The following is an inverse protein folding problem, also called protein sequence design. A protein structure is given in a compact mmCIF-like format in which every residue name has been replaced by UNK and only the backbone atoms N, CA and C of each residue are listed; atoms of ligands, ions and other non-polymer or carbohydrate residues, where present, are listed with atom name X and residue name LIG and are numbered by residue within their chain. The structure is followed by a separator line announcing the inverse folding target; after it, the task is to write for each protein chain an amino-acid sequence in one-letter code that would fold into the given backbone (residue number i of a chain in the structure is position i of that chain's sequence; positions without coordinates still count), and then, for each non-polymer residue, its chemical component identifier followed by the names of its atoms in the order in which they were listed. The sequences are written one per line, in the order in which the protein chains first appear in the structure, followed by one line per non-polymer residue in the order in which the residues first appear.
data_IF_127580351703
#
_entry.id   IF_127580351703
#
_cell.length_a   1.000
_cell.length_b   1.000
_cell.length_c   1.000
_cell.angle_alpha   90.00
_cell.angle_beta   90.00
_cell.angle_gamma   90.00
#
_symmetry.space_group_name_H-M   'P 1'
#
loop_
_entity.id
_entity.type
_entity.pdbx_description
1 polymer ?
#
# COMPACT_ATOMS: atom_id res chain seq x y z
N UNK A 1 -4.72 32.50 14.65
CA UNK A 1 -4.86 31.39 15.92
C UNK A 1 -4.78 30.28 14.68
N UNK A 2 -4.65 29.31 15.02
CA UNK A 2 -4.85 28.04 13.98
C UNK A 2 -6.29 27.45 14.71
N UNK A 3 -7.19 26.93 14.56
CA UNK A 3 -8.41 26.28 14.99
C UNK A 3 -7.64 25.25 15.18
N UNK A 4 -7.14 24.37 16.34
CA UNK A 4 -7.24 23.15 16.67
C UNK A 4 -8.32 22.19 16.08
N UNK A 5 -8.49 21.47 15.35
CA UNK A 5 -9.56 20.66 15.02
C UNK A 5 -10.01 19.59 16.06
N UNK A 6 -10.99 19.63 16.77
CA UNK A 6 -11.31 18.53 18.08
C UNK A 6 -11.05 17.19 17.51
N UNK A 7 -10.66 16.24 18.18
CA UNK A 7 -9.81 14.95 18.29
C UNK A 7 -11.35 14.03 17.07
N UNK A 8 -12.31 14.64 17.31
CA UNK A 8 -13.77 14.32 16.33
C UNK A 8 -14.16 14.56 14.95
N UNK A 9 -13.10 15.53 14.51
CA UNK A 9 -13.28 16.08 13.46
C UNK A 9 -12.02 16.03 12.40
N UNK A 10 -11.17 14.89 12.60
CA UNK A 10 -10.11 14.50 12.07
C UNK A 10 -10.18 13.99 11.76
N UNK A 11 -9.79 13.75 9.83
CA UNK A 11 -10.38 12.16 9.36
C UNK A 11 -9.13 11.52 9.63
N UNK A 12 -10.41 10.19 9.53
CA UNK A 12 -9.80 9.07 9.73
C UNK A 12 -8.59 8.22 9.06
N UNK A 13 -7.67 7.70 8.97
CA UNK A 13 -6.66 7.24 8.37
C UNK A 13 -6.32 5.63 8.99
N UNK A 14 -5.84 4.68 7.71
CA UNK A 14 -5.45 3.50 8.10
C UNK A 14 -3.85 3.12 7.39
N UNK A 15 -3.53 3.13 8.13
CA UNK A 15 -1.82 2.56 7.49
C UNK A 15 -2.00 1.12 6.77
N UNK A 16 -1.65 0.85 5.71
CA UNK A 16 -1.66 -0.63 5.22
C UNK A 16 -0.51 -0.85 4.29
N UNK A 17 -0.14 -1.78 4.98
CA UNK A 17 1.52 -2.58 4.04
C UNK A 17 0.90 -3.35 2.97
N UNK A 18 2.06 -3.25 2.07
CA UNK A 18 1.80 -3.82 0.69
C UNK A 18 2.80 -4.40 0.46
N UNK A 19 2.95 -5.69 -0.05
CA UNK A 19 3.92 -6.29 -1.36
C UNK A 19 3.63 -5.64 -2.60
N UNK A 20 4.82 -6.16 -3.19
CA UNK A 20 4.90 -5.25 -4.21
C UNK A 20 5.49 -6.08 -5.30
N UNK A 21 5.36 -6.26 -6.64
CA UNK A 21 6.57 -7.35 -7.03
C UNK A 21 7.97 -6.65 -7.62
N UNK A 22 8.84 -7.01 -7.44
CA UNK A 22 10.55 -6.86 -8.13
C UNK A 22 10.61 -5.81 -9.01
N UNK A 23 9.80 -6.09 -9.94
CA UNK A 23 9.91 -4.91 -10.96
C UNK A 23 10.17 -3.20 -10.73
N UNK A 24 9.67 -3.39 -9.89
CA UNK A 24 9.20 -1.74 -8.86
C UNK A 24 10.37 -1.56 -8.05
N UNK A 25 11.76 -0.53 -8.69
CA UNK A 25 12.85 -0.61 -8.12
C UNK A 25 12.78 0.93 -7.99
N UNK A 26 11.86 1.65 -8.58
CA UNK A 26 11.40 3.24 -7.39
C UNK A 26 10.16 3.81 -6.99
N UNK A 27 10.24 4.72 -5.88
CA UNK A 27 9.18 5.15 -4.95
C UNK A 27 8.10 5.25 -6.11
N UNK A 28 8.47 6.35 -7.27
CA UNK A 28 7.79 7.23 -8.01
C UNK A 28 7.30 6.06 -9.31
N UNK A 29 7.73 5.29 -9.86
CA UNK A 29 7.27 3.88 -10.52
C UNK A 29 5.87 3.25 -9.56
N UNK A 30 6.46 2.91 -8.32
CA UNK A 30 5.55 2.06 -7.56
C UNK A 30 4.24 3.17 -7.29
N UNK A 31 4.47 4.35 -7.17
CA UNK A 31 2.95 5.64 -7.05
C UNK A 31 2.56 5.93 -7.92
N UNK A 32 2.82 6.25 -10.09
CA UNK A 32 2.40 6.15 -11.13
C UNK A 32 1.28 4.77 -11.35
N UNK A 33 2.07 3.60 -10.67
CA UNK A 33 1.38 2.35 -11.22
C UNK A 33 0.26 2.46 -10.33
N UNK A 34 0.16 2.69 -8.81
CA UNK A 34 -0.77 2.96 -7.84
C UNK A 34 -1.85 3.76 -8.30
N UNK A 35 -1.73 4.91 -8.31
CA UNK A 35 -2.39 5.91 -9.12
C UNK A 35 -3.33 5.57 -9.94
N UNK A 36 -3.03 5.08 -10.91
CA UNK A 36 -2.90 4.31 -12.19
C UNK A 36 -4.47 2.88 -12.15
N UNK A 37 -3.93 2.12 -11.05
CA UNK A 37 -4.90 0.64 -10.50
C UNK A 37 -5.85 1.94 -9.61
N UNK A 38 -5.70 3.04 -9.00
CA UNK A 38 -7.18 3.53 -7.95
C UNK A 38 -8.24 4.07 -9.00
N UNK A 39 -7.48 4.76 -9.61
CA UNK A 39 -8.15 5.31 -10.80
C UNK A 39 -9.14 4.18 -11.58
N UNK A 40 -8.56 3.35 -11.79
CA UNK A 40 -9.20 2.34 -12.81
C UNK A 40 -10.26 1.77 -11.99
N UNK A 41 -9.98 1.64 -10.59
CA UNK A 41 -10.89 0.95 -9.42
C UNK A 41 -12.00 2.17 -8.96
N UNK A 42 -11.75 3.54 -9.80
CA UNK A 42 -13.08 4.53 -9.25
C UNK A 42 -12.51 4.48 -7.74
N UNK A 43 -11.54 4.41 -7.32
CA UNK A 43 -10.88 5.15 -5.69
C UNK A 43 -10.18 6.29 -5.67
N UNK A 44 -11.17 7.69 -5.58
CA UNK A 44 -10.91 8.77 -5.92
C UNK A 44 -10.42 8.97 -4.24
N UNK A 45 -10.30 8.53 -3.34
CA UNK A 45 -9.26 8.96 -2.62
C UNK A 45 -7.91 9.41 -2.50
N UNK A 46 -7.15 10.38 -1.69
CA UNK A 46 -5.77 10.71 -2.17
C UNK A 46 -5.09 9.30 -0.69
N UNK A 47 -4.56 8.93 -1.82
CA UNK A 47 -3.91 7.20 -0.79
C UNK A 47 -2.62 7.81 -1.11
N UNK A 48 -1.93 8.01 0.05
CA UNK A 48 -0.39 8.04 -0.53
C UNK A 48 0.73 7.33 0.27
N UNK A 49 1.33 7.19 -0.82
CA UNK A 49 2.60 6.30 -0.43
C UNK A 49 3.66 6.62 0.91
N UNK A 50 3.83 6.11 1.46
CA UNK A 50 4.49 6.85 2.70
C UNK A 50 6.02 6.04 2.83
N UNK A 51 6.44 5.24 2.77
CA UNK A 51 7.29 4.56 2.57
C UNK A 51 7.60 3.36 1.61
N UNK A 52 8.36 3.02 0.91
CA UNK A 52 8.49 1.98 -0.04
C UNK A 52 10.26 1.15 0.18
N UNK A 53 9.91 0.10 -0.22
CA UNK A 53 11.32 -0.67 -0.19
C UNK A 53 11.52 -1.42 -1.33
N UNK A 54 12.24 -0.86 -2.07
CA UNK A 54 12.95 -2.13 -3.28
C UNK A 54 13.08 -3.32 -2.69
N UNK A 55 12.54 -4.29 -3.82
CA UNK A 55 13.05 -5.88 -3.28
C UNK A 55 14.82 -5.91 -3.32
N UNK A 56 15.29 -5.10 -3.48
CA UNK A 56 16.95 -5.10 -4.10
C UNK A 56 17.74 -4.58 -2.38
N UNK A 57 16.90 -4.00 -1.46
CA UNK A 57 17.25 -3.41 -0.18
C UNK A 57 17.17 -4.54 0.62
N UNK A 58 18.61 -4.40 1.47
CA UNK A 58 18.87 -5.00 3.04
C UNK A 58 17.22 -5.12 3.82
N UNK A 59 16.71 -4.54 3.84
CA UNK A 59 15.83 -4.37 4.65
C UNK A 59 14.66 -5.39 4.50
N UNK A 60 14.07 -5.36 2.59
CA UNK A 60 13.28 -6.86 2.46
C UNK A 60 13.43 -8.28 2.75
N UNK A 61 15.05 -8.34 3.31
CA UNK A 61 15.12 -9.66 3.50
C UNK A 61 14.65 -10.01 5.26
N UNK A 62 14.58 -9.00 5.57
CA UNK A 62 14.23 -8.88 7.22
C UNK A 62 12.79 -9.13 7.63
N UNK A 63 12.32 -8.24 5.93
CA UNK A 63 10.45 -8.27 6.22
C UNK A 63 9.98 -9.27 5.80
N UNK A 64 10.83 -10.00 4.83
CA UNK A 64 10.55 -11.10 3.90
C UNK A 64 10.06 -12.56 5.07
N UNK A 65 11.38 -12.68 5.97
CA UNK A 65 11.71 -13.21 6.80
C UNK A 65 10.53 -13.42 7.98
N UNK A 66 9.98 -12.68 8.29
CA UNK A 66 9.27 -12.11 9.15
C UNK A 66 7.74 -12.71 8.67
N UNK A 67 7.53 -12.10 7.14
CA UNK A 67 5.96 -12.27 6.73
C UNK A 67 6.18 -14.08 6.77
N UNK A 68 7.28 -14.45 5.95
CA UNK A 68 7.17 -16.19 5.64
C UNK A 68 7.64 -16.19 4.08
N UNK A 69 7.43 -15.11 3.39
CA UNK A 69 7.46 -14.69 2.01
C UNK A 69 8.82 -14.91 1.22
N UNK A 70 9.14 -16.31 0.80
CA UNK A 70 10.17 -16.37 -0.02
C UNK A 70 10.29 -15.81 -1.75
N UNK A 71 9.54 -14.91 -1.82
CA UNK A 71 10.07 -13.95 -3.17
C UNK A 71 10.34 -13.18 -3.07
N UNK A 72 11.15 -12.58 -3.98
CA UNK A 72 11.92 -11.16 -3.83
C UNK A 72 11.01 -10.29 -4.55
N UNK A 73 10.02 -9.22 -3.44
CA UNK A 73 9.22 -8.75 -3.42
C UNK A 73 9.69 -7.03 -2.83
N UNK A 74 9.21 -6.36 -3.41
CA UNK A 74 9.56 -4.87 -2.66
C UNK A 74 8.23 -4.81 -1.77
N UNK A 75 8.14 -4.03 -0.57
CA UNK A 75 7.34 -3.78 0.21
C UNK A 75 7.09 -2.26 -0.01
N UNK A 76 6.11 -1.77 0.63
CA UNK A 76 5.27 -0.41 0.79
C UNK A 76 4.60 -0.34 2.03
N UNK A 77 4.03 1.09 2.44
CA UNK A 77 3.51 1.48 3.37
C UNK A 77 2.71 2.51 2.80
N UNK A 78 1.28 2.25 2.38
CA UNK A 78 0.79 3.36 2.23
C UNK A 78 -0.53 4.10 3.55
N UNK A 79 -0.94 5.41 3.36
CA UNK A 79 -1.97 6.23 3.79
C UNK A 79 -3.15 5.81 3.35
N UNK A 80 -4.06 5.52 3.84
CA UNK A 80 -5.34 5.43 3.38
C UNK A 80 -6.45 5.72 4.08
N UNK A 81 -7.79 6.61 3.30
CA UNK A 81 -8.52 7.32 3.79
C UNK A 81 -9.33 5.83 4.65
N UNK A 82 -9.83 6.65 6.04
CA UNK A 82 -11.04 5.38 6.36
C UNK A 82 -12.18 5.18 5.42
N UNK A 83 -12.63 5.66 4.85
CA UNK A 83 -13.90 5.16 4.02
C UNK A 83 -13.48 4.76 2.57
N UNK A 84 -12.26 4.64 1.73
CA UNK A 84 -11.55 4.16 0.98
C UNK A 84 -10.26 3.01 1.46
N UNK A 85 -10.11 2.54 2.58
CA UNK A 85 -9.79 1.13 3.14
C UNK A 85 -10.60 0.33 3.06
N UNK A 86 -12.22 -0.07 2.94
CA UNK A 86 -12.28 -1.03 2.65
C UNK A 86 -12.79 -1.32 1.19
N UNK A 87 -12.47 -0.41 0.12
CA UNK A 87 -12.50 -0.73 -0.56
C UNK A 87 -11.44 -0.90 -1.89
N UNK A 88 -10.28 -0.44 -1.25
CA UNK A 88 -8.73 -0.88 -1.01
C UNK A 88 -8.72 -2.22 -1.06
N UNK A 89 -8.97 -2.43 0.23
CA UNK A 89 -8.64 -4.20 0.70
C UNK A 89 -9.08 -4.59 -0.16
N UNK A 90 -10.54 -4.49 -0.43
CA UNK A 90 -11.02 -5.98 -1.30
C UNK A 90 -10.53 -5.96 -2.58
N UNK A 91 -9.98 -5.21 -3.03
CA UNK A 91 -8.77 -5.55 -4.57
C UNK A 91 -7.39 -5.76 -4.27
N UNK A 92 -6.68 -5.48 -2.96
CA UNK A 92 -5.53 -6.37 -2.93
C UNK A 92 -5.72 -7.92 -1.72
N UNK A 93 -6.48 -7.51 -1.40
CA UNK A 93 -6.58 -9.41 -0.46
C UNK A 93 -6.67 -10.91 -1.50
N UNK A 94 -7.05 -10.02 -2.54
CA UNK A 94 -7.24 -11.74 -3.89
C UNK A 94 -6.31 -12.05 -3.66
N UNK A 95 -6.31 -13.78 -4.22
CA UNK A 95 -5.00 -14.33 -4.40
C UNK A 95 -5.03 -14.06 -5.35
N UNK A 96 -5.43 -13.25 -6.54
CA UNK A 96 -4.94 -12.90 -7.86
C UNK A 96 -4.63 -11.62 -8.11
N UNK A 97 -5.04 -10.91 -6.74
CA UNK A 97 -3.92 -9.55 -6.72
C UNK A 97 -2.91 -9.16 -7.13
N UNK A 98 -1.52 -10.28 -6.79
CA UNK A 98 -0.22 -10.16 -7.14
C UNK A 98 -0.06 -10.69 -8.79
N UNK A 99 -1.16 -10.86 -9.39
CA UNK A 99 -1.05 -11.28 -10.77
C UNK A 99 -1.60 -10.33 -11.89
N UNK A 100 -2.81 -9.41 -11.01
CA UNK A 100 -3.75 -8.64 -12.00
C UNK A 100 -3.18 -7.58 -11.43
N UNK A 101 -2.95 -7.03 -10.26
CA UNK A 101 -2.43 -5.59 -9.80
C UNK A 101 -0.86 -5.29 -9.29
N UNK A 102 -0.49 -6.80 -9.37
CA UNK A 102 1.09 -6.53 -8.86
C UNK A 102 1.33 -6.08 -7.42
N UNK A 103 0.13 -5.98 -6.97
CA UNK A 103 0.49 -5.54 -5.58
C UNK A 103 -0.58 -6.58 -4.56
N UNK A 104 -0.25 -6.85 -3.06
CA UNK A 104 -0.79 -7.78 -2.05
C UNK A 104 -0.91 -7.02 -0.82
N UNK A 105 -2.24 -7.22 -0.20
CA UNK A 105 -2.06 -6.89 1.46
C UNK A 105 -0.65 -7.77 1.99
N UNK A 106 0.07 -7.23 2.67
CA UNK A 106 0.91 -7.79 3.72
C UNK A 106 0.19 -7.63 5.44
N UNK A 107 -0.92 -7.22 5.32
CA UNK A 107 -1.80 -6.64 6.66
C UNK A 107 -2.76 -7.69 6.93
N UNK A 108 -2.59 -8.74 8.08
CA UNK A 108 -3.69 -9.69 8.24
C UNK A 108 -4.86 -8.96 9.36
N UNK A 109 -5.56 -9.59 9.32
CA UNK A 109 -6.63 -9.19 10.29
C UNK A 109 -6.62 -9.38 11.68
#
# INVERSE_FOLDING_TARGET
MAKRLSKALRGKRRWVGIACTAQFEDRSSLQVHMQSLWSSIGIDSNIRLMDFYPSSSPEVEQIAQTLGDAQSLGYAVLQVPHPAFTRLRACIEDEDSMALNLLRSCTSS
#
